data_IF_244925590886
#
_entry.id   IF_244925590886
#
_cell.length_a   1.000
_cell.length_b   1.000
_cell.length_c   1.000
_cell.angle_alpha   90.00
_cell.angle_beta   90.00
_cell.angle_gamma   90.00
#
_symmetry.space_group_name_H-M   'P 1'
#
loop_
_entity.id
_entity.type
_entity.pdbx_description
1 polymer ?
#
# COMPACT_ATOMS: atom_id res chain seq x y z
N UNK A 1 -9.23 3.83 2.56
CA UNK A 1 -10.38 4.08 2.21
C UNK A 1 -10.88 5.21 2.83
N UNK A 2 -10.44 6.15 3.94
CA UNK A 2 -10.93 7.69 3.68
C UNK A 2 -10.61 7.97 2.70
N UNK A 3 -9.33 8.32 2.48
CA UNK A 3 -9.11 8.92 1.07
C UNK A 3 -9.93 8.55 -0.08
N UNK A 4 -10.40 7.26 -0.59
CA UNK A 4 -11.67 7.02 -1.42
C UNK A 4 -13.02 8.02 -1.48
N UNK A 5 -13.55 7.91 0.18
CA UNK A 5 -14.48 8.30 0.46
C UNK A 5 -14.51 9.77 0.26
N UNK A 6 -13.26 10.22 1.16
CA UNK A 6 -13.23 12.21 0.76
C UNK A 6 -13.50 11.92 -1.02
N UNK A 7 -13.40 11.48 -1.89
CA UNK A 7 -13.03 11.61 -3.54
C UNK A 7 -14.60 11.18 -3.90
N UNK A 8 -15.31 10.62 -2.68
CA UNK A 8 -16.84 10.38 -3.30
C UNK A 8 -16.72 8.98 -3.60
N UNK A 9 -16.25 7.98 -3.32
CA UNK A 9 -16.38 6.65 -3.47
C UNK A 9 -17.41 5.75 -2.16
N UNK A 10 -18.24 5.34 -2.78
CA UNK A 10 -19.43 4.57 -1.84
C UNK A 10 -18.32 3.46 -1.19
N UNK A 11 -17.65 3.49 -0.26
CA UNK A 11 -17.17 2.93 0.86
C UNK A 11 -18.72 2.31 1.52
N UNK A 12 -18.65 0.74 1.02
CA UNK A 12 -19.62 -0.17 2.11
C UNK A 12 -19.43 0.07 3.78
N UNK A 13 -20.63 0.39 4.54
CA UNK A 13 -20.38 0.15 6.12
C UNK A 13 -19.44 -0.62 6.36
N UNK A 14 -19.38 -1.33 6.30
CA UNK A 14 -18.65 -3.18 6.65
C UNK A 14 -17.17 -2.42 7.09
N UNK A 15 -16.25 -1.73 5.97
CA UNK A 15 -15.63 -1.30 5.76
C UNK A 15 -14.59 -0.67 7.94
N UNK A 16 -15.56 -0.09 8.09
CA UNK A 16 -15.41 0.18 9.76
C UNK A 16 -15.17 -1.01 10.55
N UNK A 17 -16.38 -2.07 10.00
CA UNK A 17 -15.77 -3.45 11.19
C UNK A 17 -14.82 -4.01 10.84
N UNK A 18 -14.43 -4.24 9.29
CA UNK A 18 -12.99 -4.49 8.93
C UNK A 18 -12.32 -3.34 9.75
N UNK A 19 -12.19 -2.21 9.57
CA UNK A 19 -10.52 -1.40 10.44
C UNK A 19 -11.34 -1.83 11.71
N UNK A 20 -12.08 -1.89 12.44
CA UNK A 20 -11.74 -2.12 13.82
C UNK A 20 -11.39 -3.90 13.95
N UNK A 21 -11.76 -4.70 13.21
CA UNK A 21 -11.12 -6.07 13.53
C UNK A 21 -9.97 -6.33 13.30
N UNK A 22 -8.83 -5.60 12.28
CA UNK A 22 -7.45 -5.09 11.69
C UNK A 22 -6.65 -4.67 13.27
N UNK A 23 -7.71 -3.55 13.81
CA UNK A 23 -6.92 -2.86 15.15
C UNK A 23 -6.83 -3.50 16.20
N UNK A 24 -8.11 -4.39 16.44
CA UNK A 24 -8.15 -5.04 17.58
C UNK A 24 -6.67 -6.48 17.56
N UNK A 25 -6.75 -6.85 16.54
CA UNK A 25 -5.47 -7.77 16.26
C UNK A 25 -4.09 -7.26 16.76
N UNK A 26 -4.18 -5.86 16.14
CA UNK A 26 -2.85 -5.11 16.40
C UNK A 26 -2.73 -4.87 18.18
N UNK A 27 -4.11 -4.56 18.78
CA UNK A 27 -3.95 -4.27 20.21
C UNK A 27 -3.96 -5.49 20.79
N UNK A 28 -4.18 -6.58 20.36
CA UNK A 28 -3.75 -8.38 20.86
C UNK A 28 -2.71 -8.49 20.99
N UNK A 29 -2.04 -8.04 19.75
CA UNK A 29 -0.08 -8.13 20.10
C UNK A 29 0.42 -7.49 20.84
N UNK A 30 0.10 -6.37 21.52
CA UNK A 30 0.69 -5.34 22.24
C UNK A 30 0.16 -5.45 23.68
N UNK A 31 -0.49 -6.04 24.09
CA UNK A 31 -1.04 -6.70 25.16
C UNK A 31 -0.07 -6.61 26.36
N UNK A 32 0.32 -6.09 27.22
CA UNK A 32 1.38 -6.44 27.90
C UNK A 32 0.96 -7.77 28.86
N UNK A 33 -0.17 -8.02 29.37
CA UNK A 33 -0.76 -8.69 30.68
C UNK A 33 -0.85 -10.39 30.05
N UNK A 34 -0.63 -10.59 28.53
CA UNK A 34 -0.34 -11.72 28.13
C UNK A 34 0.69 -12.09 28.25
N UNK A 35 1.57 -13.15 29.23
CA UNK A 35 2.42 -13.72 29.31
C UNK A 35 3.60 -13.26 29.74
N UNK A 36 3.78 -11.88 30.68
CA UNK A 36 5.21 -10.79 31.23
C UNK A 36 5.80 -12.32 31.99
N UNK A 37 4.73 -12.64 33.07
CA UNK A 37 5.21 -13.24 34.30
C UNK A 37 6.43 -14.32 34.02
N UNK A 38 5.88 -15.09 32.91
CA UNK A 38 7.29 -16.18 32.44
C UNK A 38 7.72 -15.76 31.40
N UNK A 39 7.79 -14.70 30.66
CA UNK A 39 8.64 -14.66 29.70
C UNK A 39 9.76 -13.61 29.98
N UNK A 40 9.32 -13.02 31.22
CA UNK A 40 10.61 -12.18 31.53
C UNK A 40 11.42 -13.14 32.64
N UNK A 41 11.03 -14.09 33.40
CA UNK A 41 12.15 -14.93 33.96
C UNK A 41 12.60 -16.23 33.42
N UNK A 42 11.84 -16.19 32.38
CA UNK A 42 11.87 -18.05 31.41
C UNK A 42 11.58 -17.84 29.60
N UNK A 43 12.33 -16.31 29.07
CA UNK A 43 12.31 -16.64 27.80
C UNK A 43 12.50 -17.38 26.84
N UNK A 44 12.70 -18.44 26.80
CA UNK A 44 13.05 -19.82 26.14
C UNK A 44 12.50 -20.64 26.40
N UNK A 45 11.43 -20.44 27.11
CA UNK A 45 10.30 -21.86 27.95
C UNK A 45 9.61 -21.97 26.81
N UNK A 46 9.13 -23.21 26.80
CA UNK A 46 8.23 -23.97 25.66
C UNK A 46 6.83 -23.37 25.76
N UNK A 47 6.37 -22.58 27.06
CA UNK A 47 5.29 -21.69 27.22
C UNK A 47 5.42 -20.11 26.87
N UNK A 48 6.42 -19.74 26.88
CA UNK A 48 7.24 -18.49 26.29
C UNK A 48 6.95 -18.38 25.11
N UNK A 49 7.58 -19.42 24.24
CA UNK A 49 7.55 -19.56 22.97
C UNK A 49 6.38 -19.87 22.16
N UNK A 50 5.15 -20.80 22.92
CA UNK A 50 4.27 -21.14 22.02
C UNK A 50 3.11 -19.47 22.51
N UNK A 51 3.57 -19.07 23.14
CA UNK A 51 3.04 -17.65 23.62
C UNK A 51 3.18 -16.21 22.55
N UNK A 52 4.75 -15.86 22.19
CA UNK A 52 5.09 -15.33 21.47
C UNK A 52 4.34 -15.62 19.47
N UNK A 53 4.27 -16.94 19.62
CA UNK A 53 3.68 -17.48 18.80
C UNK A 53 1.91 -17.13 18.57
N UNK A 54 1.24 -17.34 19.44
CA UNK A 54 0.03 -17.04 19.38
C UNK A 54 -0.27 -15.27 19.09
N UNK A 55 0.97 -14.67 19.92
CA UNK A 55 0.86 -13.51 19.81
C UNK A 55 1.41 -12.63 18.33
N UNK A 56 2.10 -13.77 17.82
CA UNK A 56 2.81 -12.78 15.95
C UNK A 56 1.99 -13.55 15.29
N UNK A 57 0.64 -14.58 15.56
CA UNK A 57 -0.28 -14.74 14.74
C UNK A 57 -1.46 -13.98 14.58
N UNK A 58 -1.97 -12.95 15.81
CA UNK A 58 -2.73 -11.70 15.36
C UNK A 58 -1.94 -10.44 14.79
N UNK A 59 -0.27 -10.30 14.81
CA UNK A 59 -0.14 -9.42 14.14
C UNK A 59 -0.07 -9.79 12.50
N UNK A 60 0.45 -10.96 12.32
CA UNK A 60 0.70 -11.29 10.38
C UNK A 60 -1.12 -11.65 10.19
N UNK A 61 -1.91 -11.79 11.23
CA UNK A 61 -3.66 -11.82 10.64
C UNK A 61 -3.85 -10.26 10.28
N UNK A 62 -3.16 -9.58 11.06
CA UNK A 62 -3.67 -7.69 10.65
C UNK A 62 -3.03 -7.33 9.72
N UNK A 63 -1.87 -7.83 9.45
CA UNK A 63 -0.80 -7.23 8.68
C UNK A 63 -1.47 -7.95 7.09
N UNK A 64 -2.21 -8.88 7.05
CA UNK A 64 -2.76 -9.75 6.06
C UNK A 64 -4.21 -9.27 5.57
N UNK A 65 -4.75 -8.91 6.48
CA UNK A 65 -6.26 -8.93 6.48
C UNK A 65 -6.23 -6.98 5.96
N UNK A 66 -5.34 -6.09 6.81
CA UNK A 66 -4.92 -4.56 6.14
C UNK A 66 -4.06 -4.79 4.51
N UNK A 67 -3.59 -5.76 4.09
CA UNK A 67 -3.07 -6.08 2.53
C UNK A 67 -4.50 -5.86 2.01
N UNK A 68 -5.15 -6.76 2.50
CA UNK A 68 -6.60 -7.38 1.59
C UNK A 68 -7.35 -5.88 1.12
N UNK A 69 -7.69 -5.24 2.83
CA UNK A 69 -8.69 -4.06 2.64
C UNK A 69 -7.48 -2.94 2.00
N UNK A 70 -6.70 -2.25 1.59
CA UNK A 70 -5.56 -1.58 0.70
C UNK A 70 -6.21 -1.82 -0.65
N UNK A 71 -6.12 -2.94 -0.98
CA UNK A 71 -6.36 -3.42 -2.02
C UNK A 71 -7.61 -3.28 -2.99
N UNK A 72 -8.36 -3.57 -1.72
CA UNK A 72 -10.25 -2.99 -2.13
C UNK A 72 -10.20 -1.22 -1.88
N UNK A 73 -9.22 -0.89 -1.01
CA UNK A 73 -9.87 0.71 -1.27
C UNK A 73 -8.68 1.23 -2.67
N UNK A 74 -8.14 0.68 -3.39
CA UNK A 74 -7.38 0.95 -4.58
C UNK A 74 -8.39 0.74 -5.41
N UNK A 75 -8.66 -0.53 -5.40
CA UNK A 75 -10.15 -0.66 -6.63
C UNK A 75 -10.77 0.79 -6.60
N UNK A 76 -11.68 0.87 -5.09
CA UNK A 76 -12.62 1.94 -5.43
C UNK A 76 -11.86 3.41 -5.78
N UNK A 77 -10.44 3.72 -5.63
CA UNK A 77 -9.79 4.93 -6.32
C UNK A 77 -9.68 4.82 -7.32
N UNK A 78 -9.37 3.50 -8.25
CA UNK A 78 -9.31 3.82 -9.65
C UNK A 78 -10.38 3.64 -10.24
N UNK A 79 -11.59 3.64 -9.72
CA UNK A 79 -12.87 3.76 -10.25
C UNK A 79 -13.25 4.98 -10.48
N UNK A 80 -13.17 6.11 -9.77
CA UNK A 80 -12.54 7.49 -9.61
C UNK A 80 -11.72 8.53 -10.68
N UNK A 81 -10.95 7.39 -10.49
CA UNK A 81 -9.60 7.86 -11.59
C UNK A 81 -9.73 8.28 -13.12
N UNK A 82 -9.61 10.02 -13.76
CA UNK A 82 -10.63 10.18 -15.01
C UNK A 82 -9.73 8.99 -16.07
N UNK A 83 -10.47 8.40 -16.97
CA UNK A 83 -10.33 7.29 -18.26
C UNK A 83 -9.22 8.16 -18.86
N UNK A 84 -7.99 7.30 -19.30
CA UNK A 84 -7.23 7.63 -20.04
C UNK A 84 -6.76 6.81 -21.05
N UNK A 85 -6.38 7.32 -22.47
CA UNK A 85 -6.25 6.08 -23.36
C UNK A 85 -4.59 5.43 -23.79
N UNK A 86 -4.04 6.26 -22.49
CA UNK A 86 -2.41 5.70 -22.37
C UNK A 86 -2.37 5.30 -20.98
N UNK A 87 -1.84 4.29 -20.75
CA UNK A 87 -1.09 3.51 -19.38
C UNK A 87 -0.90 4.92 -18.56
N UNK A 88 -1.12 5.21 -17.42
CA UNK A 88 -0.86 6.07 -16.38
C UNK A 88 -0.48 5.89 -15.03
N UNK A 89 0.08 6.44 -14.19
CA UNK A 89 0.55 5.66 -12.87
C UNK A 89 -0.13 7.05 -12.14
N UNK A 90 -1.20 6.67 -11.06
CA UNK A 90 -1.08 7.62 -10.12
C UNK A 90 -0.81 7.28 -8.85
N UNK A 91 -0.44 8.31 -8.48
CA UNK A 91 0.37 8.54 -6.65
C UNK A 91 -0.27 8.88 -5.48
N UNK A 92 -1.02 8.33 -4.48
CA UNK A 92 -1.81 9.02 -3.87
C UNK A 92 -0.69 9.11 -2.41
N UNK A 93 -0.88 10.51 -1.99
CA UNK A 93 -0.46 11.10 -0.61
C UNK A 93 -1.64 10.72 0.26
N UNK A 94 -1.18 10.27 1.44
CA UNK A 94 -2.48 9.69 2.62
C UNK A 94 -1.90 10.64 4.20
N UNK A 95 -1.01 11.41 3.88
CA UNK A 95 -0.35 12.64 4.93
C UNK A 95 -1.30 14.16 4.69
N UNK A 96 -1.36 14.28 5.65
CA UNK A 96 -1.85 15.78 5.93
C UNK A 96 -1.05 17.28 5.47
N UNK A 97 -0.24 16.54 4.94
CA UNK A 97 1.29 17.03 4.45
C UNK A 97 1.82 16.85 3.18
N UNK A 98 2.03 17.93 2.16
CA UNK A 98 2.23 17.58 0.89
C UNK A 98 3.98 16.60 1.22
N UNK A 99 4.03 15.81 0.34
CA UNK A 99 5.35 14.95 0.33
C UNK A 99 5.98 14.59 -1.09
N UNK A 100 7.39 14.39 -1.02
CA UNK A 100 8.05 13.94 -2.58
C UNK A 100 8.82 12.67 -1.76
N UNK A 101 8.48 11.74 -2.49
CA UNK A 101 9.69 10.36 -2.21
C UNK A 101 9.51 9.62 -3.52
N UNK A 102 9.93 8.18 -3.28
CA UNK A 102 9.78 7.16 -4.34
C UNK A 102 8.71 6.30 -3.93
N UNK A 103 7.62 6.34 -4.92
CA UNK A 103 6.48 5.33 -4.55
C UNK A 103 7.03 4.36 -5.28
N UNK A 104 7.09 2.84 -5.03
CA UNK A 104 7.01 1.25 -5.70
C UNK A 104 5.85 0.83 -5.91
N UNK A 105 5.49 0.24 -7.03
CA UNK A 105 4.95 -0.17 -7.67
C UNK A 105 4.76 -1.59 -8.39
N UNK A 106 4.14 -2.97 -8.97
CA UNK A 106 4.38 -3.39 -9.71
C UNK A 106 3.46 -3.39 -11.05
N UNK A 107 3.93 -3.85 -12.19
CA UNK A 107 3.44 -3.67 -13.58
C UNK A 107 3.40 -4.74 -14.07
N UNK A 108 2.45 -5.56 -14.79
CA UNK A 108 2.40 -6.86 -15.60
C UNK A 108 3.04 -6.43 -17.60
N UNK A 109 3.76 -6.86 -17.55
CA UNK A 109 4.57 -6.71 -19.34
C UNK A 109 3.68 -6.50 -20.24
N UNK A 110 2.20 -7.01 -20.44
CA UNK A 110 1.73 -6.41 -20.65
C UNK A 110 0.51 -4.86 -20.29
N UNK A 111 1.10 -4.04 -19.84
CA UNK A 111 0.63 -2.85 -19.53
C UNK A 111 2.18 -2.02 -19.74
N UNK A 112 3.45 -2.62 -18.82
CA UNK A 112 4.56 -2.13 -19.68
C UNK A 112 5.59 -2.76 -20.03
N UNK A 113 5.89 -2.87 -21.82
CA UNK A 113 6.77 -3.70 -21.72
C UNK A 113 8.11 -3.62 -21.82
N UNK A 114 8.82 -4.80 -22.27
CA UNK A 114 10.13 -4.92 -21.75
C UNK A 114 11.03 -4.05 -22.74
N UNK A 115 10.33 -4.38 -23.98
CA UNK A 115 11.80 -4.07 -25.15
C UNK A 115 11.28 -2.91 -25.62
N UNK A 116 10.43 -1.86 -24.96
CA UNK A 116 10.50 -0.55 -25.30
C UNK A 116 10.81 0.82 -24.13
N UNK A 117 11.30 1.90 -24.32
CA UNK A 117 11.83 3.01 -23.63
C UNK A 117 10.91 3.34 -22.99
N UNK A 118 10.82 3.65 -21.50
CA UNK A 118 9.68 3.87 -20.53
C UNK A 118 9.54 4.83 -20.12
N UNK A 119 9.04 6.57 -19.89
CA UNK A 119 9.16 7.63 -19.78
C UNK A 119 7.64 7.74 -18.61
N UNK A 120 7.79 8.69 -17.66
CA UNK A 120 7.16 9.20 -17.07
C UNK A 120 6.76 10.32 -17.44
N UNK A 121 5.65 10.84 -17.71
CA UNK A 121 5.60 12.69 -17.83
C UNK A 121 4.47 13.25 -16.98
N UNK A 122 4.66 14.33 -16.24
CA UNK A 122 3.80 14.85 -15.21
C UNK A 122 2.83 15.31 -16.02
N UNK A 123 1.97 16.38 -15.49
CA UNK A 123 0.78 17.08 -15.66
C UNK A 123 0.97 18.42 -16.66
N UNK A 124 2.44 18.78 -16.35
CA UNK A 124 3.32 20.10 -16.45
C UNK A 124 3.86 19.80 -18.18
N UNK A 125 4.39 18.46 -18.08
CA UNK A 125 4.67 17.81 -19.26
C UNK A 125 5.91 17.31 -18.98
N UNK A 126 7.09 17.79 -17.99
CA UNK A 126 8.51 17.64 -17.64
C UNK A 126 8.34 15.66 -17.44
N UNK A 127 9.78 15.30 -18.23
CA UNK A 127 10.08 14.14 -17.58
C UNK A 127 10.20 13.62 -16.27
N UNK A 128 9.52 12.55 -16.02
CA UNK A 128 9.50 12.18 -14.16
C UNK A 128 10.71 10.75 -14.19
N UNK A 129 11.89 10.80 -13.57
CA UNK A 129 12.26 9.30 -13.27
C UNK A 129 11.35 8.18 -13.15
N UNK A 130 11.51 7.42 -13.82
CA UNK A 130 10.99 5.73 -13.86
C UNK A 130 12.06 4.80 -14.21
N UNK A 131 11.96 4.29 -12.69
CA UNK A 131 13.13 3.43 -12.18
C UNK A 131 12.93 1.55 -12.69
N UNK A 132 13.22 1.08 -13.62
CA UNK A 132 13.06 -0.54 -13.41
C UNK A 132 13.64 -0.85 -12.26
N UNK A 133 13.04 -2.08 -11.41
CA UNK A 133 13.78 -2.31 -10.18
C UNK A 133 14.16 -4.20 -10.68
N UNK A 134 13.43 -5.06 -9.50
CA UNK A 134 13.93 -6.14 -9.52
C UNK A 134 12.62 -6.93 -10.30
N UNK A 135 13.07 -8.22 -10.90
CA UNK A 135 11.88 -8.98 -11.81
C UNK A 135 10.89 -9.34 -10.71
N UNK A 136 9.54 -9.62 -11.09
CA UNK A 136 8.17 -10.27 -10.26
C UNK A 136 7.56 -11.40 -11.19
N UNK A 137 7.04 -12.36 -11.01
CA UNK A 137 6.17 -12.97 -11.36
C UNK A 137 5.13 -12.42 -12.72
N UNK A 138 5.71 -12.70 -14.01
CA UNK A 138 4.85 -11.75 -15.15
C UNK A 138 5.17 -10.53 -15.50
N UNK A 139 6.02 -9.94 -14.73
CA UNK A 139 6.30 -8.29 -14.45
C UNK A 139 7.21 -7.61 -13.55
N UNK A 140 7.25 -6.22 -13.80
CA UNK A 140 8.58 -5.49 -12.85
C UNK A 140 8.42 -5.04 -11.52
N UNK A 141 8.92 -4.51 -10.66
CA UNK A 141 8.82 -3.70 -9.96
C UNK A 141 9.76 -2.47 -10.47
N UNK A 142 8.72 -1.22 -10.39
CA UNK A 142 9.18 0.03 -10.45
C UNK A 142 8.73 1.06 -9.75
N UNK A 143 9.91 1.84 -9.69
CA UNK A 143 10.06 3.29 -8.98
C UNK A 143 10.32 4.40 -9.88
N UNK A 144 8.94 5.36 -9.49
CA UNK A 144 8.76 6.65 -9.36
C UNK A 144 9.11 7.50 -8.48
N UNK A 145 10.29 8.70 -8.68
CA UNK A 145 9.96 9.88 -7.92
C UNK A 145 8.95 10.46 -8.39
N UNK A 146 8.07 10.62 -7.00
CA UNK A 146 6.92 11.94 -7.00
C UNK A 146 6.72 12.81 -6.17
N UNK A 147 7.37 14.47 -7.08
CA UNK A 147 7.37 15.37 -6.35
C UNK A 147 6.24 16.40 -5.83
N UNK A 148 5.78 16.40 -4.86
CA UNK A 148 5.31 17.60 -3.89
C UNK A 148 3.60 17.02 -4.28
N UNK A 149 2.93 16.00 -4.30
CA UNK A 149 2.04 15.12 -3.86
C UNK A 149 1.14 16.17 -2.75
N UNK A 150 0.52 16.40 -3.51
CA UNK A 150 -0.86 17.41 -2.44
C UNK A 150 -0.95 16.56 -1.55
N UNK A 151 -1.35 16.91 0.44
CA UNK A 151 -1.77 16.68 0.91
C UNK A 151 -3.55 16.06 0.69
N UNK A 152 -3.06 14.48 1.58
CA UNK A 152 -4.81 13.66 0.96
C UNK A 152 -4.91 13.97 -0.45
N UNK A 153 -3.71 14.00 -1.11
CA UNK A 153 -4.35 14.51 -2.64
C UNK A 153 -3.39 12.96 -4.01
N UNK A 154 -3.21 13.47 -4.99
CA UNK A 154 -2.87 12.73 -6.09
C UNK A 154 -2.40 13.34 -6.86
N UNK A 155 -0.95 12.40 -7.51
CA UNK A 155 -0.64 13.27 -8.88
C UNK A 155 -0.36 11.91 -9.85
N UNK A 156 -0.52 12.38 -11.29
CA UNK A 156 -0.96 11.21 -12.19
C UNK A 156 -0.08 11.96 -13.11
N UNK A 157 0.66 11.09 -13.38
CA UNK A 157 1.39 10.68 -14.56
C UNK A 157 1.42 9.50 -16.08
N UNK A 158 1.12 10.11 -17.04
CA UNK A 158 1.22 9.21 -18.36
C UNK A 158 2.56 9.07 -18.24
N UNK A 159 2.87 7.57 -18.81
CA UNK A 159 3.37 6.62 -19.39
C UNK A 159 3.57 6.65 -20.25
N UNK A 160 4.39 7.25 -21.29
CA UNK A 160 4.81 6.62 -22.93
C UNK A 160 5.93 5.69 -22.64
N UNK A 161 5.44 4.57 -24.33
CA UNK A 161 6.14 3.77 -24.28
C UNK A 161 6.78 4.03 -25.63
N UNK A 162 8.06 4.41 -26.02
CA UNK A 162 8.54 4.88 -27.56
C UNK A 162 9.48 3.65 -27.70
#
# INVERSE_FOLDING_TARGET
MSTAKLLGADVKPEALQETNSINSNIAFYDEYTFGAGESVRDPLSLNTAVQWNQKSSYAWTAVKDNGVFRQESFGLLGELLPKVNVPSITVFNTLNMACSGVAKFFAFDAIIPMDKKVKAIDADGNEVSLLRAERGPGGFYWQIFADDVPAFGDKTYKVDCS
#
